data_IF_945948806919
#
_entry.id   IF_945948806919
#
_cell.length_a   1.000
_cell.length_b   1.000
_cell.length_c   1.000
_cell.angle_alpha   90.00
_cell.angle_beta   90.00
_cell.angle_gamma   90.00
#
_symmetry.space_group_name_H-M   'P 1'
#
loop_
_entity.id
_entity.type
_entity.pdbx_description
1 polymer ?
#
# COMPACT_ATOMS: atom_id res chain seq x y z
N UNK A 1 15.62 20.26 7.18
CA UNK A 1 14.39 19.53 6.92
C UNK A 1 14.49 18.32 7.89
N UNK A 2 13.18 17.72 8.83
CA UNK A 2 13.08 16.97 9.73
C UNK A 2 13.36 15.47 8.90
N UNK A 3 13.45 14.57 9.53
CA UNK A 3 13.35 13.00 9.91
C UNK A 3 11.86 12.59 10.55
N UNK A 4 11.25 11.75 8.95
CA UNK A 4 9.95 11.33 9.57
C UNK A 4 9.94 9.97 9.29
N UNK A 5 9.38 9.37 10.43
CA UNK A 5 8.72 7.71 10.73
C UNK A 5 7.49 7.53 10.62
N UNK A 6 6.79 6.99 9.94
CA UNK A 6 5.30 6.30 10.45
C UNK A 6 5.78 4.99 11.24
N UNK A 7 4.65 5.23 12.31
CA UNK A 7 4.29 3.97 12.76
C UNK A 7 2.80 3.54 13.12
N UNK A 8 2.04 2.04 12.35
CA UNK A 8 1.22 1.35 12.16
C UNK A 8 0.53 0.44 13.13
N UNK A 9 0.59 0.95 14.21
CA UNK A 9 0.30 0.33 15.36
C UNK A 9 -1.31 -0.32 15.08
N UNK A 10 -1.39 -1.80 15.75
CA UNK A 10 -2.97 -2.69 15.38
C UNK A 10 -2.94 -2.86 16.90
N UNK A 11 -4.26 -2.80 17.14
CA UNK A 11 -4.92 -3.01 18.79
C UNK A 11 -6.25 -4.11 18.52
N UNK A 12 -6.16 -4.90 19.58
CA UNK A 12 -7.16 -5.99 18.98
C UNK A 12 -8.63 -5.68 19.74
N UNK A 13 -9.04 -4.44 19.42
CA UNK A 13 -10.63 -3.90 19.77
C UNK A 13 -10.82 -3.16 18.01
N UNK A 14 -11.82 -3.27 18.02
CA UNK A 14 -12.58 -2.46 16.60
C UNK A 14 -13.82 -2.17 16.60
N UNK A 15 -14.40 -2.61 17.61
CA UNK A 15 -15.77 -2.22 18.16
C UNK A 15 -16.51 -1.25 19.12
N UNK A 16 -15.40 -1.49 20.26
CA UNK A 16 -15.40 -0.16 21.28
C UNK A 16 -14.77 1.25 20.73
N UNK A 17 -15.90 1.95 20.47
CA UNK A 17 -15.12 3.77 20.12
C UNK A 17 -14.80 4.09 21.50
N UNK A 18 -15.09 3.78 22.72
CA UNK A 18 -14.65 4.38 23.45
C UNK A 18 -12.78 3.91 24.02
N UNK A 19 -12.63 2.93 24.06
CA UNK A 19 -11.28 2.26 24.09
C UNK A 19 -10.50 2.77 22.51
N UNK A 20 -11.42 2.93 21.40
CA UNK A 20 -10.38 3.04 20.20
C UNK A 20 -9.97 4.97 20.61
N UNK A 21 -10.66 5.57 20.31
CA UNK A 21 -10.33 6.79 21.40
C UNK A 21 -9.46 7.18 21.79
N UNK A 22 -9.73 6.63 23.24
CA UNK A 22 -8.64 7.17 24.42
C UNK A 22 -7.36 6.27 23.89
N UNK A 23 -7.21 5.58 22.74
CA UNK A 23 -5.98 5.15 22.55
C UNK A 23 -5.30 6.18 21.68
N UNK A 24 -6.39 6.99 20.42
CA UNK A 24 -5.78 7.84 19.80
C UNK A 24 -5.50 9.21 20.31
N UNK A 25 -6.32 9.62 21.70
CA UNK A 25 -5.96 10.44 22.40
C UNK A 25 -4.69 10.19 23.59
N UNK A 26 -4.49 8.94 24.03
CA UNK A 26 -3.08 8.84 24.15
C UNK A 26 -1.71 9.09 23.15
N UNK A 27 -1.75 9.00 21.87
CA UNK A 27 -0.94 8.87 20.94
C UNK A 27 -0.83 10.16 20.66
N UNK A 28 -1.63 10.90 20.35
CA UNK A 28 -1.93 12.64 19.25
C UNK A 28 -1.49 13.88 20.76
N UNK A 29 -1.94 12.97 21.90
CA UNK A 29 -1.34 14.06 22.84
C UNK A 29 0.54 14.05 22.98
N UNK A 30 0.84 13.62 22.74
CA UNK A 30 2.43 13.20 22.16
C UNK A 30 2.99 14.91 21.52
N UNK A 31 3.32 15.48 21.98
CA UNK A 31 4.03 16.54 20.78
C UNK A 31 5.25 16.12 19.51
N UNK A 32 4.76 16.33 18.93
CA UNK A 32 5.08 15.78 17.53
C UNK A 32 4.81 14.80 17.06
N UNK A 33 3.42 14.22 17.41
CA UNK A 33 2.93 12.77 16.90
C UNK A 33 1.99 13.63 15.82
N UNK A 34 1.40 13.19 14.86
CA UNK A 34 0.36 13.47 13.64
C UNK A 34 -0.06 12.46 13.25
N UNK A 35 -1.44 11.99 13.45
CA UNK A 35 -2.27 11.04 13.02
C UNK A 35 -3.14 10.96 11.89
N UNK A 36 -2.23 10.51 10.95
CA UNK A 36 -2.46 10.20 9.67
C UNK A 36 -3.86 9.86 9.72
N UNK A 37 -4.26 8.35 9.75
CA UNK A 37 -5.38 7.51 9.51
C UNK A 37 -5.55 6.42 10.93
N UNK A 38 -7.18 6.38 10.50
CA UNK A 38 -7.47 4.90 11.61
C UNK A 38 -8.29 4.09 10.56
N UNK A 39 -8.28 2.78 11.27
CA UNK A 39 -9.22 2.30 10.32
C UNK A 39 -9.71 1.45 11.16
N UNK A 40 -11.23 0.73 11.80
CA UNK A 40 -11.76 -0.17 12.85
C UNK A 40 -12.82 -0.86 11.92
N UNK A 41 -12.13 -2.09 12.02
CA UNK A 41 -13.23 -3.28 11.39
C UNK A 41 -13.35 -4.21 12.55
N UNK A 42 -15.13 -4.27 12.33
CA UNK A 42 -16.05 -4.89 13.53
C UNK A 42 -15.92 -6.55 13.55
N UNK A 43 -15.74 -6.98 12.29
CA UNK A 43 -15.95 -8.14 12.29
C UNK A 43 -14.51 -8.58 12.63
N UNK A 44 -13.26 -8.08 11.96
CA UNK A 44 -12.04 -8.62 12.11
C UNK A 44 -11.94 -8.43 14.05
N UNK A 45 -12.36 -7.60 14.43
CA UNK A 45 -12.76 -6.91 15.64
C UNK A 45 -10.92 -6.38 15.95
N UNK A 46 -10.62 -5.21 14.91
CA UNK A 46 -9.09 -4.91 14.82
C UNK A 46 -9.44 -3.28 14.79
N UNK A 47 -8.38 -2.78 14.80
CA UNK A 47 -8.47 -1.34 14.66
C UNK A 47 -6.78 -1.02 14.02
N UNK A 48 -6.55 -0.87 12.81
CA UNK A 48 -5.09 -0.17 12.41
C UNK A 48 -5.58 1.23 12.71
N UNK A 49 -4.19 1.98 13.21
CA UNK A 49 -3.79 3.49 13.83
C UNK A 49 -2.55 3.46 12.93
N UNK A 50 -2.49 4.91 12.22
CA UNK A 50 -1.46 4.98 11.48
C UNK A 50 -0.96 6.92 11.89
N UNK A 51 0.62 6.43 12.61
CA UNK A 51 0.72 7.78 13.32
C UNK A 51 2.02 7.82 12.23
N UNK A 52 2.37 9.60 12.12
CA UNK A 52 3.73 9.81 11.78
C UNK A 52 4.18 11.09 13.16
N UNK A 53 5.69 10.78 12.44
CA UNK A 53 6.38 12.27 12.83
C UNK A 53 8.00 12.40 12.91
N UNK A 54 8.69 12.87 14.14
CA UNK A 54 10.00 12.39 13.90
C UNK A 54 10.29 11.13 14.80
N UNK A 55 11.37 10.00 14.88
CA UNK A 55 11.90 9.51 15.44
C UNK A 55 11.09 9.43 16.90
N UNK A 56 11.84 9.89 17.69
CA UNK A 56 11.43 9.89 18.93
C UNK A 56 9.98 10.50 19.93
N UNK A 57 9.10 11.08 19.19
CA UNK A 57 7.91 11.68 19.09
C UNK A 57 7.07 10.05 19.02
N UNK A 58 7.36 9.35 17.55
CA UNK A 58 6.57 8.45 16.86
C UNK A 58 6.51 7.17 17.80
N UNK A 59 7.94 7.06 18.60
CA UNK A 59 8.44 5.94 19.48
C UNK A 59 7.89 5.90 20.92
N UNK A 60 7.62 7.71 21.31
CA UNK A 60 6.48 7.42 22.63
C UNK A 60 5.54 7.69 22.32
N UNK A 61 4.87 7.80 21.25
CA UNK A 61 3.54 8.11 20.84
C UNK A 61 3.16 6.16 20.74
N UNK A 62 3.89 5.88 20.13
CA UNK A 62 3.11 4.17 20.18
C UNK A 62 3.84 3.27 21.44
N UNK A 63 4.35 3.89 21.97
CA UNK A 63 4.38 3.45 23.37
C UNK A 63 3.26 4.16 24.37
N UNK A 64 2.29 4.56 24.29
CA UNK A 64 1.49 5.18 24.75
C UNK A 64 0.04 4.82 24.32
N UNK A 65 0.14 4.33 23.11
CA UNK A 65 -0.17 3.06 22.55
C UNK A 65 -0.28 2.25 23.34
N UNK A 66 0.28 1.42 23.16
CA UNK A 66 0.80 -0.02 24.12
C UNK A 66 -0.05 0.13 25.23
N UNK A 67 0.49 1.15 25.47
CA UNK A 67 0.08 1.45 27.28
C UNK A 67 -1.36 1.55 27.93
N UNK A 68 -2.19 2.51 27.11
CA UNK A 68 -3.29 2.51 26.82
C UNK A 68 -4.17 1.15 26.69
N UNK A 69 -3.60 0.72 25.46
CA UNK A 69 -4.43 -0.58 25.31
C UNK A 69 -4.29 -1.64 26.06
N UNK A 70 -2.86 -1.66 26.82
CA UNK A 70 -3.08 -2.52 27.46
C UNK A 70 -3.98 -2.50 29.16
N UNK A 71 -4.27 -1.06 29.38
CA UNK A 71 -4.92 -0.75 30.21
C UNK A 71 -6.39 -1.28 29.87
N UNK A 72 -6.74 -0.99 28.94
CA UNK A 72 -8.17 -1.07 28.12
C UNK A 72 -8.63 -2.26 27.86
N UNK A 73 -7.41 -3.14 26.98
CA UNK A 73 -8.52 -4.05 26.57
C UNK A 73 -7.93 -5.50 27.10
N UNK A 74 -9.05 -6.12 27.31
CA UNK A 74 -8.92 -7.98 28.31
C UNK A 74 -8.80 -8.56 26.97
N UNK A 75 -7.84 -9.24 26.38
CA UNK A 75 -7.47 -10.35 25.33
C UNK A 75 -8.21 -11.79 25.69
N UNK A 76 -8.58 -12.36 26.91
CA UNK A 76 -9.20 -13.45 27.82
C UNK A 76 -10.81 -13.04 27.28
N UNK A 77 -11.01 -12.08 27.19
CA UNK A 77 -12.30 -12.03 26.47
C UNK A 77 -12.61 -11.30 25.07
N UNK A 78 -11.93 -11.17 24.58
CA UNK A 78 -11.51 -10.94 22.83
C UNK A 78 -11.95 -11.61 22.07
N UNK A 79 -12.53 -11.69 20.83
CA UNK A 79 -12.78 -12.43 20.05
C UNK A 79 -12.79 -11.73 18.64
N UNK A 80 -12.22 -11.74 17.85
CA UNK A 80 -12.54 -11.56 16.10
C UNK A 80 -11.87 -12.30 15.24
N UNK A 81 -12.50 -12.32 14.14
CA UNK A 81 -11.56 -13.38 12.68
C UNK A 81 -10.55 -13.04 12.47
N UNK A 82 -9.77 -11.64 12.68
CA UNK A 82 -8.88 -11.56 12.45
C UNK A 82 -7.89 -12.32 13.69
N UNK A 83 -6.39 -13.31 13.12
CA UNK A 83 -5.39 -13.55 13.99
C UNK A 83 -4.49 -12.52 15.18
N UNK A 84 -4.80 -12.80 16.27
CA UNK A 84 -4.06 -11.29 17.65
C UNK A 84 -3.61 -12.38 18.32
N UNK A 85 -2.63 -11.55 18.88
CA UNK A 85 -1.68 -12.38 20.08
C UNK A 85 -1.49 -10.87 21.08
N UNK A 86 -1.14 -10.34 21.18
CA UNK A 86 -1.95 -9.22 22.13
C UNK A 86 -2.48 -7.70 21.83
N UNK A 87 -2.98 -7.33 22.97
CA UNK A 87 -3.42 -5.99 23.21
C UNK A 87 -3.73 -5.20 22.19
N UNK A 88 -2.27 -4.62 21.85
CA UNK A 88 -1.40 -4.28 20.95
C UNK A 88 -0.47 -5.33 19.91
N UNK A 89 -0.92 -5.88 18.77
CA UNK A 89 -1.10 -6.90 18.22
C UNK A 89 0.59 -7.02 17.03
N UNK A 90 0.70 -5.95 16.58
CA UNK A 90 2.22 -5.14 15.78
C UNK A 90 2.19 -3.82 16.56
N UNK A 91 3.31 -3.69 16.32
CA UNK A 91 3.92 -2.12 16.29
C UNK A 91 4.93 -2.08 15.43
N UNK A 92 5.10 -2.06 13.99
CA UNK A 92 5.86 -1.10 12.96
C UNK A 92 6.41 0.16 12.87
N UNK A 93 7.91 0.28 12.55
CA UNK A 93 8.58 1.63 12.57
C UNK A 93 8.40 1.41 10.81
N UNK A 94 8.46 2.82 10.21
CA UNK A 94 8.81 2.32 8.45
C UNK A 94 9.36 3.79 8.11
N UNK A 95 10.32 3.68 7.08
CA UNK A 95 11.04 5.39 7.27
C UNK A 95 10.89 5.95 6.16
N UNK A 96 10.39 6.95 6.18
CA UNK A 96 9.55 8.16 5.75
C UNK A 96 10.15 9.04 4.92
N UNK A 97 11.11 10.05 5.13
CA UNK A 97 12.12 10.78 5.01
C UNK A 97 13.24 10.78 5.93
N UNK A 98 14.38 10.82 5.30
CA UNK A 98 15.47 11.17 5.79
C UNK A 98 16.17 10.28 6.89
N UNK A 99 15.55 8.96 7.25
CA UNK A 99 15.92 8.21 8.17
C UNK A 99 16.29 6.66 7.20
N UNK A 100 17.18 5.93 7.67
CA UNK A 100 17.18 4.38 7.25
C UNK A 100 16.25 3.00 7.89
N UNK A 101 16.46 2.14 7.23
CA UNK A 101 15.47 1.31 7.71
C UNK A 101 16.10 0.90 9.11
N UNK A 102 17.74 0.53 9.21
CA UNK A 102 18.57 0.83 10.76
C UNK A 102 18.04 1.38 11.87
N UNK A 103 18.04 2.18 11.43
CA UNK A 103 17.15 4.03 12.82
C UNK A 103 15.94 3.33 12.73
N UNK A 104 15.05 2.55 12.11
CA UNK A 104 13.32 2.30 12.31
C UNK A 104 13.76 1.08 13.06
N UNK A 105 14.68 -0.11 13.23
CA UNK A 105 15.43 -1.35 13.78
C UNK A 105 15.72 -0.92 15.22
N UNK A 106 16.46 0.24 15.33
CA UNK A 106 16.68 0.69 16.84
C UNK A 106 15.91 1.29 17.28
N UNK A 107 14.75 1.92 16.54
CA UNK A 107 13.48 2.41 17.35
C UNK A 107 12.73 1.03 18.12
N UNK A 108 12.25 0.03 17.26
CA UNK A 108 12.16 -1.10 17.62
C UNK A 108 12.63 -1.72 18.59
N UNK A 109 13.83 -1.79 18.42
CA UNK A 109 14.68 -2.66 19.62
C UNK A 109 14.37 -1.45 21.22
N UNK A 110 14.47 -0.31 20.73
CA UNK A 110 14.42 0.27 22.42
C UNK A 110 12.73 0.70 22.80
N UNK A 111 12.02 0.76 22.01
CA UNK A 111 10.37 0.60 22.53
C UNK A 111 10.22 -0.66 22.74
N UNK A 112 10.43 -1.92 22.07
CA UNK A 112 10.71 -3.11 22.71
C UNK A 112 10.87 -3.75 24.30
N UNK A 113 12.44 -2.87 24.43
CA UNK A 113 12.89 -2.96 25.35
C UNK A 113 12.21 -2.20 26.73
N UNK A 114 11.81 -0.81 26.63
CA UNK A 114 11.43 -0.03 27.38
C UNK A 114 9.81 -0.43 27.56
N UNK A 115 8.55 -1.52 26.60
CA UNK A 115 7.48 -2.19 27.09
C UNK A 115 7.96 -3.51 27.65
N UNK A 116 8.61 -4.39 27.47
CA UNK A 116 9.11 -5.10 29.00
C UNK A 116 9.73 -4.59 29.70
N UNK A 117 10.11 -3.52 30.25
CA UNK A 117 10.71 -3.05 31.25
C UNK A 117 9.72 -2.17 32.04
N UNK A 118 9.00 -1.47 31.70
CA UNK A 118 7.59 -0.81 31.84
C UNK A 118 6.06 -1.78 32.06
N UNK A 119 5.84 -2.15 31.48
CA UNK A 119 4.63 -2.83 31.04
C UNK A 119 4.73 -4.04 31.36
N UNK A 120 5.82 -4.79 31.37
CA UNK A 120 6.09 -6.36 31.92
C UNK A 120 5.05 -6.94 29.92
N UNK A 121 4.78 -6.68 29.42
CA UNK A 121 4.22 -7.52 27.96
C UNK A 121 6.05 -7.83 27.48
N UNK A 122 5.40 -9.00 27.15
CA UNK A 122 6.73 -9.87 26.27
C UNK A 122 6.88 -9.23 25.04
N UNK A 123 7.99 -9.27 24.23
CA UNK A 123 8.08 -9.16 22.77
C UNK A 123 8.90 -9.74 22.00
N UNK A 124 8.18 -9.67 21.17
CA UNK A 124 9.17 -10.62 19.82
C UNK A 124 9.44 -9.38 18.65
N UNK A 125 10.97 -9.73 18.32
CA UNK A 125 11.20 -8.43 17.13
C UNK A 125 10.72 -9.24 15.77
N UNK A 126 9.90 -8.35 14.49
CA UNK A 126 9.58 -9.21 13.58
C UNK A 126 10.38 -8.26 12.19
N UNK A 127 9.70 -8.62 10.92
CA UNK A 127 10.70 -8.23 10.05
C UNK A 127 11.76 -8.23 9.87
N UNK A 128 12.26 -6.59 9.58
CA UNK A 128 13.46 -6.38 9.54
C UNK A 128 14.03 -6.29 11.14
N UNK A 129 13.27 -6.00 11.92
CA UNK A 129 14.10 -6.10 13.51
C UNK A 129 14.16 -7.51 13.60
N UNK A 130 13.80 -8.64 13.23
CA UNK A 130 13.67 -9.84 13.89
C UNK A 130 15.53 -10.30 14.19
N UNK A 131 15.21 -11.00 15.19
CA UNK A 131 16.51 -11.85 15.84
C UNK A 131 16.85 -13.04 15.26
N UNK A 132 15.97 -13.78 14.31
CA UNK A 132 15.92 -15.06 14.26
C UNK A 132 15.08 -14.88 12.62
N UNK A 133 15.76 -15.66 11.87
CA UNK A 133 14.61 -16.04 10.30
C UNK A 133 13.26 -16.21 10.64
N UNK A 134 13.44 -17.46 10.91
CA UNK A 134 11.37 -17.99 11.60
C UNK A 134 10.75 -16.20 12.25
N UNK A 135 11.07 -15.07 12.37
CA UNK A 135 11.01 -14.11 13.05
C UNK A 135 10.52 -12.84 12.23
N UNK A 136 10.84 -13.28 10.67
CA UNK A 136 10.96 -11.81 10.00
C UNK A 136 9.17 -12.19 9.52
N UNK A 137 8.84 -13.38 9.40
CA UNK A 137 7.17 -13.71 8.96
C UNK A 137 6.43 -13.18 10.10
N UNK A 138 5.63 -12.15 10.41
CA UNK A 138 4.53 -12.07 11.22
C UNK A 138 3.52 -13.22 11.73
N UNK A 139 3.16 -14.01 10.35
CA UNK A 139 2.13 -14.98 10.56
C UNK A 139 2.67 -16.51 11.04
N UNK A 140 4.04 -16.57 10.92
CA UNK A 140 5.06 -17.57 11.92
C UNK A 140 4.68 -17.18 13.37
N UNK A 141 5.44 -15.67 13.20
CA UNK A 141 5.60 -15.49 15.23
C UNK A 141 4.00 -15.81 15.64
N UNK A 142 2.54 -15.01 14.84
CA UNK A 142 1.43 -15.15 15.73
C UNK A 142 0.33 -16.56 15.27
N UNK A 143 1.43 -17.66 15.00
CA UNK A 143 1.13 -18.81 14.99
C UNK A 143 0.67 -19.52 16.08
N UNK A 144 -0.54 -19.97 16.44
CA UNK A 144 -1.75 -20.27 17.50
C UNK A 144 -2.04 -19.23 18.50
N UNK A 145 -1.82 -17.95 17.72
CA UNK A 145 -2.72 -16.54 18.88
C UNK A 145 -2.19 -16.60 20.05
N UNK A 146 -3.45 -15.85 20.92
CA UNK A 146 -2.97 -15.24 21.99
C UNK A 146 -2.76 -16.70 22.94
N UNK A 147 -3.66 -17.62 22.54
CA UNK A 147 -3.97 -18.66 23.42
C UNK A 147 -2.87 -20.03 23.36
N UNK A 148 -2.49 -20.30 22.13
CA UNK A 148 -1.82 -21.04 21.77
C UNK A 148 -0.55 -20.51 22.10
N UNK A 149 0.31 -19.36 22.59
CA UNK A 149 1.11 -19.15 22.44
C UNK A 149 1.30 -18.98 23.80
N UNK A 150 0.39 -18.67 24.80
CA UNK A 150 -0.07 -18.59 26.17
C UNK A 150 0.45 -20.14 27.07
N UNK A 151 0.24 -21.05 26.13
CA UNK A 151 0.14 -22.24 26.35
C UNK A 151 2.00 -23.04 26.36
N UNK A 152 2.05 -22.32 25.25
CA UNK A 152 3.71 -23.15 25.00
C UNK A 152 4.41 -22.51 25.52
N UNK A 153 4.57 -21.02 25.90
CA UNK A 153 5.70 -19.91 25.92
C UNK A 153 6.75 -20.47 26.86
N UNK A 154 5.41 -20.79 28.00
CA UNK A 154 7.10 -21.81 28.69
C UNK A 154 8.16 -22.90 28.84
N UNK A 155 7.53 -23.46 27.88
CA UNK A 155 7.89 -24.95 27.35
C UNK A 155 8.94 -25.04 26.40
N UNK A 156 8.10 -24.11 24.78
CA UNK A 156 8.84 -24.26 23.94
C UNK A 156 9.97 -23.19 23.40
N UNK A 157 11.65 -23.82 23.76
CA UNK A 157 12.19 -22.58 23.16
C UNK A 157 12.15 -21.26 22.44
N UNK A 158 11.39 -21.83 21.28
CA UNK A 158 11.05 -21.09 20.14
C UNK A 158 10.70 -20.08 20.26
N UNK A 159 9.15 -19.97 21.24
CA UNK A 159 8.02 -18.86 21.65
C UNK A 159 9.33 -18.12 23.18
N UNK A 160 10.44 -18.10 23.38
CA UNK A 160 10.76 -17.67 24.46
C UNK A 160 11.37 -15.88 23.70
N UNK A 161 10.55 -14.93 24.26
CA UNK A 161 10.72 -13.45 23.59
C UNK A 161 11.98 -12.71 23.64
N UNK A 162 11.91 -11.55 22.72
CA UNK A 162 13.00 -11.16 22.56
C UNK A 162 13.42 -10.18 23.51
N UNK A 163 12.20 -9.94 24.09
CA UNK A 163 12.14 -8.52 25.18
C UNK A 163 10.82 -8.72 26.39
N UNK A 164 11.40 -8.62 27.58
CA UNK A 164 10.54 -9.59 28.67
C UNK A 164 9.96 -10.67 29.03
N UNK A 165 9.53 -10.87 30.10
CA UNK A 165 8.85 -12.35 31.02
C UNK A 165 9.17 -13.68 29.74
N UNK A 166 9.31 -14.56 30.32
CA UNK A 166 8.76 -15.74 29.59
C UNK A 166 7.90 -16.29 30.03
N UNK A 167 6.85 -15.24 29.68
CA UNK A 167 5.01 -15.79 29.99
C UNK A 167 4.34 -14.78 29.09
N UNK A 168 3.34 -14.85 29.09
CA UNK A 168 2.43 -13.89 28.27
C UNK A 168 1.89 -12.77 29.54
N UNK A 169 1.60 -11.97 29.21
CA UNK A 169 0.66 -10.58 29.73
C UNK A 169 -0.51 -11.28 29.91
N UNK A 170 -0.79 -11.28 31.61
CA UNK A 170 -2.58 -11.78 31.50
C UNK A 170 -3.70 -11.14 31.20
N UNK A 171 -4.16 -10.23 30.73
CA UNK A 171 -4.83 -9.56 29.75
C UNK A 171 -4.35 -9.09 28.32
N UNK A 172 -2.70 -8.84 28.08
CA UNK A 172 -2.58 -7.77 26.98
C UNK A 172 -1.74 -8.76 26.01
N UNK A 173 -1.93 -9.99 26.48
CA UNK A 173 -0.83 -11.31 25.61
C UNK A 173 1.03 -10.78 25.64
N UNK A 174 0.85 -10.88 24.07
CA UNK A 174 2.58 -10.88 23.60
C UNK A 174 2.14 -10.16 22.48
N UNK A 175 3.25 -8.90 22.12
CA UNK A 175 3.65 -8.03 20.85
C UNK A 175 4.59 -8.32 20.07
N UNK A 176 4.45 -7.98 18.96
CA UNK A 176 5.22 -7.73 17.86
C UNK A 176 6.11 -6.74 17.73
N UNK A 177 7.01 -5.82 17.83
CA UNK A 177 7.80 -4.69 17.70
C UNK A 177 9.04 -4.71 16.48
N UNK A 178 8.56 -4.30 15.45
CA UNK A 178 10.05 -4.08 14.05
C UNK A 178 10.15 -2.93 12.97
N UNK A 179 10.85 -2.99 12.26
CA UNK A 179 10.68 -2.20 11.38
C UNK A 179 10.44 -3.24 9.69
N UNK A 180 9.71 -2.54 8.86
CA UNK A 180 9.59 -2.79 7.83
C UNK A 180 9.57 -1.50 6.78
N UNK A 181 9.37 -1.87 5.24
CA UNK A 181 8.98 -1.02 4.19
C UNK A 181 7.46 -1.02 4.39
N UNK A 182 7.02 0.19 3.78
CA UNK A 182 5.51 0.91 3.64
C UNK A 182 4.83 -0.97 2.72
N UNK A 183 3.76 -1.35 3.61
CA UNK A 183 2.86 -2.76 2.75
C UNK A 183 1.68 -2.07 2.73
N UNK A 184 1.41 -2.47 1.12
CA UNK A 184 -0.02 -1.74 0.49
C UNK A 184 -0.73 -3.39 0.26
N UNK A 185 -2.06 -3.15 0.96
CA UNK A 185 -2.65 -4.22 1.11
C UNK A 185 -3.70 -3.73 -0.42
N UNK A 186 -3.26 -4.76 -1.44
CA UNK A 186 -4.14 -4.86 -2.63
C UNK A 186 -4.66 -6.44 -3.10
N UNK A 187 -6.04 -5.83 -3.22
CA UNK A 187 -6.73 -7.01 -3.86
C UNK A 187 -7.11 -6.95 -5.01
N UNK A 188 -7.97 -8.31 -5.57
CA UNK A 188 -8.05 -7.90 -7.03
C UNK A 188 -9.31 -9.04 -7.16
N UNK A 189 -10.38 -8.77 -7.45
CA UNK A 189 -11.55 -9.02 -7.53
C UNK A 189 -11.89 -9.86 -8.94
N UNK A 190 -12.18 -10.91 -8.61
CA UNK A 190 -12.78 -12.30 -9.86
C UNK A 190 -14.14 -12.37 -10.16
N UNK A 191 -14.56 -12.75 -11.28
CA UNK A 191 -15.65 -12.97 -12.25
C UNK A 191 -16.02 -14.30 -11.81
N UNK A 192 -16.31 -14.65 -10.35
CA UNK A 192 -16.73 -16.08 -10.23
C UNK A 192 -16.76 -15.90 -8.34
N UNK A 193 -17.73 -16.49 -7.76
CA UNK A 193 -18.30 -16.79 -6.51
C UNK A 193 -17.26 -18.00 -5.75
N UNK A 194 -16.61 -18.64 -6.60
CA UNK A 194 -15.75 -19.72 -6.52
C UNK A 194 -14.65 -19.35 -5.91
N UNK A 195 -14.48 -19.47 -4.83
CA UNK A 195 -13.45 -19.63 -3.94
C UNK A 195 -12.38 -20.14 -4.21
N UNK A 196 -12.61 -21.17 -4.96
CA UNK A 196 -11.46 -22.35 -5.35
C UNK A 196 -10.22 -21.54 -6.46
N UNK A 197 -10.59 -21.02 -7.44
CA UNK A 197 -9.99 -19.87 -8.12
C UNK A 197 -9.60 -19.16 -7.35
N UNK A 198 -9.82 -18.25 -6.31
CA UNK A 198 -8.65 -16.92 -5.53
C UNK A 198 -8.24 -17.72 -4.79
N UNK A 199 -8.14 -19.04 -4.41
CA UNK A 199 -7.21 -19.86 -3.31
C UNK A 199 -5.78 -20.51 -4.38
N UNK A 200 -6.56 -20.95 -5.74
CA UNK A 200 -5.33 -21.43 -6.41
C UNK A 200 -4.44 -20.08 -6.81
N UNK A 201 -4.88 -19.58 -7.59
CA UNK A 201 -3.91 -18.06 -8.06
C UNK A 201 -3.22 -17.69 -6.79
N UNK A 202 -3.86 -17.24 -5.74
CA UNK A 202 -3.55 -16.88 -4.26
C UNK A 202 -1.90 -17.80 -3.44
N UNK A 203 -2.16 -19.18 -3.97
CA UNK A 203 -1.39 -19.80 -4.22
C UNK A 203 0.05 -19.43 -5.05
N UNK A 204 -0.37 -19.16 -5.83
CA UNK A 204 0.57 -19.01 -6.93
C UNK A 204 1.35 -17.75 -7.07
N UNK A 205 0.80 -16.64 -6.54
CA UNK A 205 1.49 -15.93 -6.47
C UNK A 205 2.55 -15.18 -5.01
N UNK A 206 1.84 -15.91 -4.45
CA UNK A 206 2.72 -16.00 -2.81
C UNK A 206 4.43 -16.30 -2.94
N UNK A 207 4.76 -15.47 -2.31
CA UNK A 207 6.39 -15.91 -2.26
C UNK A 207 6.82 -17.68 -1.15
N UNK A 208 5.52 -17.84 -0.29
CA UNK A 208 5.70 -18.99 0.26
C UNK A 208 5.54 -19.83 -0.68
N UNK A 209 4.73 -20.24 -1.61
CA UNK A 209 4.60 -21.25 -2.80
C UNK A 209 5.71 -21.14 -4.12
N UNK A 210 6.67 -20.17 -3.60
CA UNK A 210 7.41 -19.73 -5.42
C UNK A 210 6.96 -19.24 -6.09
N UNK A 211 5.58 -17.96 -5.67
CA UNK A 211 5.15 -17.16 -6.52
C UNK A 211 6.34 -15.76 -6.15
N UNK A 212 6.01 -14.29 -6.41
CA UNK A 212 6.91 -13.49 -5.98
C UNK A 212 7.55 -12.96 -5.25
N UNK A 213 8.52 -12.69 -4.80
CA UNK A 213 9.19 -12.02 -3.98
C UNK A 213 8.13 -11.06 -3.26
N UNK A 214 8.65 -10.41 -2.03
CA UNK A 214 7.21 -9.43 -1.21
C UNK A 214 5.91 -10.10 -1.33
N UNK A 215 5.34 -10.20 -2.16
CA UNK A 215 3.60 -10.87 -2.08
C UNK A 215 3.69 -12.10 -1.37
N UNK A 216 2.67 -11.48 -0.06
CA UNK A 216 2.02 -12.68 0.45
C UNK A 216 0.63 -12.34 0.30
N UNK A 217 -0.43 -13.63 -0.22
CA UNK A 217 -1.47 -13.83 -1.09
C UNK A 217 -2.48 -14.89 0.15
N UNK A 218 -3.92 -14.56 -0.06
CA UNK A 218 -4.76 -15.56 -0.10
C UNK A 218 -6.23 -14.93 -0.57
N UNK A 219 -6.74 -16.44 -0.95
CA UNK A 219 -8.05 -15.92 -1.67
C UNK A 219 -9.74 -16.25 -0.53
N UNK A 220 -9.97 -15.42 -0.40
CA UNK A 220 -11.46 -15.14 0.00
C UNK A 220 -12.97 -15.05 -1.10
N UNK A 221 -13.89 -15.63 -0.29
CA UNK A 221 -15.04 -15.06 -1.16
C UNK A 221 -15.63 -13.85 -0.23
N UNK A 222 -16.43 -13.01 -1.45
CA UNK A 222 -17.09 -12.00 -1.02
C UNK A 222 -18.15 -12.21 -1.07
N UNK A 223 -19.33 -13.18 -0.01
CA UNK A 223 -20.85 -13.25 -0.36
C UNK A 223 -21.37 -12.21 -0.55
N UNK A 224 -21.75 -10.80 0.00
CA UNK A 224 -22.26 -10.00 -0.71
C UNK A 224 -22.42 -9.56 -1.77
N UNK A 225 -21.37 -9.06 -2.56
CA UNK A 225 -21.44 -9.34 -3.90
C UNK A 225 -21.01 -10.12 -5.06
N UNK A 226 -21.38 -11.31 -4.61
CA UNK A 226 -21.23 -12.66 -5.10
C UNK A 226 -19.99 -13.12 -6.08
N UNK A 227 -18.99 -12.69 -5.33
CA UNK A 227 -17.60 -12.95 -5.87
C UNK A 227 -16.47 -13.94 -5.20
N UNK A 228 -15.11 -13.88 -5.79
CA UNK A 228 -14.29 -14.59 -5.34
C UNK A 228 -12.96 -13.00 -5.30
N UNK A 229 -11.91 -12.93 -4.29
CA UNK A 229 -11.25 -12.01 -4.36
C UNK A 229 -9.52 -12.76 -4.36
N UNK A 230 -8.84 -12.50 -4.98
CA UNK A 230 -6.85 -12.48 -4.32
C UNK A 230 -6.44 -11.36 -3.85
N UNK A 231 -6.40 -11.65 -2.16
CA UNK A 231 -5.99 -10.42 -1.04
C UNK A 231 -4.81 -10.79 -1.32
N UNK A 232 -4.12 -9.94 -1.72
CA UNK A 232 -2.41 -9.06 -1.34
C UNK A 232 -1.72 -8.52 -0.12
N UNK A 233 -0.88 -8.71 0.17
CA UNK A 233 -0.01 -7.97 1.36
C UNK A 233 1.68 -7.42 0.02
N UNK A 234 1.78 -6.78 -0.10
CA UNK A 234 2.85 -6.18 -1.25
C UNK A 234 3.53 -5.75 0.00
N UNK A 235 4.47 -6.40 0.62
CA UNK A 235 5.27 -5.70 1.67
C UNK A 235 6.80 -5.20 1.05
N UNK A 236 7.26 -5.18 -0.43
CA UNK A 236 7.73 -4.37 -0.53
C UNK A 236 7.44 -4.02 -2.06
N UNK A 237 6.70 -2.94 -2.32
CA UNK A 237 6.36 -2.55 -3.75
C UNK A 237 7.44 -2.09 -4.42
N UNK A 238 8.20 -1.95 -4.52
CA UNK A 238 9.47 -1.68 -5.23
C UNK A 238 9.98 -2.82 -5.56
N UNK A 239 10.35 -3.50 -5.26
CA UNK A 239 10.67 -4.90 -5.33
C UNK A 239 10.31 -5.13 -6.13
N UNK A 240 8.65 -5.83 -6.02
CA UNK A 240 7.38 -6.13 -6.70
C UNK A 240 6.29 -5.15 -7.01
N UNK A 241 6.40 -4.13 -8.21
CA UNK A 241 5.14 -3.53 -8.03
C UNK A 241 3.88 -4.05 -8.66
N UNK A 242 2.56 -3.14 -8.50
CA UNK A 242 1.35 -3.59 -8.36
C UNK A 242 1.21 -3.90 -9.50
N UNK A 243 1.65 -3.48 -10.91
CA UNK A 243 1.21 -3.54 -12.03
C UNK A 243 1.43 -5.68 -12.45
N UNK A 244 2.57 -5.63 -11.68
CA UNK A 244 3.23 -7.31 -12.02
C UNK A 244 2.32 -8.36 -11.33
N UNK A 245 2.04 -8.06 -10.36
CA UNK A 245 1.23 -8.53 -9.53
C UNK A 245 -0.33 -8.55 -10.04
N UNK A 246 -0.67 -7.36 -10.40
CA UNK A 246 -2.20 -7.51 -11.37
C UNK A 246 -1.96 -8.11 -12.53
N UNK A 247 -1.54 -8.36 -13.66
CA UNK A 247 -1.27 -8.76 -14.49
C UNK A 247 -1.17 -10.13 -14.92
N UNK A 248 -0.68 -10.50 -13.31
CA UNK A 248 -0.50 -11.99 -13.13
C UNK A 248 -1.80 -12.53 -13.04
N UNK A 249 -2.33 -11.87 -12.07
CA UNK A 249 -3.69 -12.43 -11.17
C UNK A 249 -4.48 -12.77 -12.49
N UNK A 250 -4.61 -11.24 -13.20
CA UNK A 250 -5.47 -11.86 -14.47
C UNK A 250 -4.91 -12.48 -15.53
N UNK A 251 -4.08 -12.81 -15.99
CA UNK A 251 -3.68 -13.69 -16.67
C UNK A 251 -3.44 -15.32 -16.39
N UNK A 252 -3.40 -15.04 -15.09
CA UNK A 252 -4.08 -16.99 -14.01
C UNK A 252 -5.64 -16.74 -14.09
N UNK A 253 -6.60 -15.77 -14.03
CA UNK A 253 -7.65 -15.91 -14.14
C UNK A 253 -8.24 -16.52 -15.44
N UNK A 254 -7.39 -15.55 -16.46
CA UNK A 254 -8.13 -16.18 -18.19
C UNK A 254 -7.74 -17.45 -18.05
N UNK A 255 -6.73 -17.81 -17.68
CA UNK A 255 -6.65 -19.79 -17.73
C UNK A 255 -7.59 -20.44 -17.38
N UNK A 256 -8.29 -19.73 -16.10
CA UNK A 256 -9.85 -20.62 -15.93
C UNK A 256 -10.71 -20.28 -16.24
N UNK A 257 -10.86 -19.39 -17.89
CA UNK A 257 -11.80 -18.59 -18.21
C UNK A 257 -12.47 -17.47 -17.52
N UNK A 258 -12.28 -17.26 -16.33
CA UNK A 258 -12.88 -16.46 -15.59
C UNK A 258 -11.94 -14.47 -15.92
N UNK A 259 -12.25 -13.64 -15.69
CA UNK A 259 -12.67 -12.19 -15.67
C UNK A 259 -11.87 -11.78 -14.35
N UNK A 260 -11.00 -10.35 -14.30
CA UNK A 260 -10.74 -9.74 -12.98
C UNK A 260 -12.00 -8.92 -13.89
N UNK A 261 -12.40 -8.27 -12.24
CA UNK A 261 -13.11 -7.24 -12.86
C UNK A 261 -13.21 -5.71 -12.11
N UNK A 262 -12.18 -6.07 -11.35
CA UNK A 262 -11.68 -4.83 -9.84
C UNK A 262 -10.81 -5.19 -9.23
N UNK A 263 -9.90 -4.11 -9.00
CA UNK A 263 -9.04 -3.99 -8.20
C UNK A 263 -9.31 -3.12 -6.41
N UNK A 264 -8.42 -3.23 -5.46
CA UNK A 264 -9.21 -2.80 -4.45
C UNK A 264 -7.48 -2.44 -3.78
N UNK A 265 -7.51 -0.96 -2.89
CA UNK A 265 -6.60 -0.86 -2.06
C UNK A 265 -7.26 -0.26 -0.90
N UNK A 266 -6.67 -1.32 -0.17
CA UNK A 266 -7.50 -0.99 1.29
C UNK A 266 -6.30 0.05 2.39
N UNK A 267 -6.70 1.12 2.94
CA UNK A 267 -6.02 2.07 3.64
C UNK A 267 -4.90 2.96 2.67
N UNK A 268 -3.69 3.55 2.89
CA UNK A 268 -3.05 4.53 2.16
C UNK A 268 -1.97 3.25 1.06
N UNK A 269 -1.74 4.19 0.40
CA UNK A 269 -0.66 4.04 -0.59
C UNK A 269 0.42 4.81 -1.09
N UNK A 270 1.58 4.46 -1.27
CA UNK A 270 2.52 5.34 -2.11
C UNK A 270 2.26 5.80 -3.37
N UNK A 271 2.55 7.39 -3.95
CA UNK A 271 2.10 7.67 -5.25
C UNK A 271 2.89 6.58 -6.45
N UNK A 272 4.17 6.32 -5.52
CA UNK A 272 5.03 5.55 -6.90
C UNK A 272 5.00 4.39 -6.84
N UNK A 273 4.04 3.62 -6.30
CA UNK A 273 2.99 2.57 -6.77
C UNK A 273 2.18 2.49 -7.23
N UNK A 274 1.29 3.62 -7.54
CA UNK A 274 0.85 4.14 -8.86
C UNK A 274 1.54 4.45 -10.08
N UNK A 275 2.14 5.40 -9.38
CA UNK A 275 3.19 5.89 -10.92
C UNK A 275 4.47 4.73 -11.86
N UNK A 276 4.20 3.94 -10.98
CA UNK A 276 5.26 2.84 -11.61
C UNK A 276 4.22 1.80 -12.70
N UNK A 277 2.79 1.77 -12.55
CA UNK A 277 1.32 1.11 -13.03
C UNK A 277 1.25 2.03 -14.51
N UNK A 278 1.16 3.72 -13.84
CA UNK A 278 1.53 4.49 -15.02
C UNK A 278 2.88 4.00 -16.19
N UNK A 279 3.52 4.13 -15.33
CA UNK A 279 5.02 3.60 -16.35
C UNK A 279 5.04 2.38 -17.11
N UNK A 280 4.91 1.29 -16.24
CA UNK A 280 4.70 0.28 -16.98
C UNK A 280 3.09 0.60 -18.19
N UNK A 281 2.46 0.73 -18.28
CA UNK A 281 1.32 0.48 -18.85
C UNK A 281 0.98 1.46 -20.67
N UNK A 282 1.58 2.67 -20.03
CA UNK A 282 1.58 4.13 -20.91
C UNK A 282 3.30 4.25 -21.64
N UNK A 283 3.85 3.12 -20.81
CA UNK A 283 5.54 3.18 -21.63
C UNK A 283 6.41 4.93 -21.53
N UNK A 284 5.82 5.35 -20.26
CA UNK A 284 6.34 6.65 -20.21
C UNK A 284 7.36 6.65 -19.25
N UNK A 285 8.59 7.54 -19.65
CA UNK A 285 9.79 7.50 -18.40
C UNK A 285 9.00 7.62 -16.96
N UNK A 286 10.30 7.28 -16.45
CA UNK A 286 10.36 7.57 -14.70
C UNK A 286 9.80 8.78 -14.31
N UNK A 287 8.86 9.08 -13.46
CA UNK A 287 7.82 9.89 -12.86
C UNK A 287 8.94 10.46 -12.04
N UNK A 288 9.43 11.11 -11.33
CA UNK A 288 10.16 11.89 -10.23
C UNK A 288 8.87 12.72 -9.46
N UNK A 289 9.46 12.90 -8.29
CA UNK A 289 8.40 14.08 -6.77
C UNK A 289 8.33 15.96 -7.86
N UNK A 290 9.65 15.84 -8.43
CA UNK A 290 9.75 17.66 -9.49
C UNK A 290 9.02 17.64 -10.45
N UNK A 291 8.71 16.73 -10.94
CA UNK A 291 7.37 16.84 -12.45
C UNK A 291 5.61 16.09 -11.79
N UNK A 292 5.94 15.89 -10.48
CA UNK A 292 4.68 16.23 -10.30
C UNK A 292 4.16 17.62 -10.00
N UNK A 293 2.97 17.63 -10.40
CA UNK A 293 1.90 19.20 -9.96
C UNK A 293 1.20 18.85 -8.75
N UNK A 294 1.98 18.78 -7.45
CA UNK A 294 1.27 18.10 -5.95
C UNK A 294 -0.07 19.14 -5.59
N UNK A 295 -0.02 20.40 -5.98
CA UNK A 295 -1.19 21.29 -5.87
C UNK A 295 -2.07 21.08 -6.58
N UNK A 296 -2.97 20.11 -7.56
CA UNK A 296 -3.60 19.91 -8.50
C UNK A 296 -3.97 20.97 -9.24
N UNK A 297 -3.83 22.26 -9.07
CA UNK A 297 -3.73 23.85 -9.56
C UNK A 297 -3.86 23.93 -11.23
N UNK A 298 -3.19 22.83 -11.43
CA UNK A 298 -3.42 22.87 -12.94
C UNK A 298 -4.02 21.98 -13.46
N UNK A 299 -4.97 22.33 -14.49
CA UNK A 299 -6.04 21.34 -15.44
C UNK A 299 -5.57 20.66 -16.47
N UNK A 300 -4.10 21.72 -16.86
CA UNK A 300 -3.73 21.33 -18.23
C UNK A 300 -2.69 20.28 -18.39
N UNK A 301 -2.88 19.60 -19.18
CA UNK A 301 -1.24 18.76 -19.41
C UNK A 301 -0.23 19.01 -21.01
N UNK A 302 0.49 19.42 -20.67
CA UNK A 302 1.63 19.30 -21.91
C UNK A 302 2.74 18.20 -21.60
N UNK A 303 2.74 17.05 -23.13
CA UNK A 303 3.63 16.59 -23.30
C UNK A 303 3.89 16.30 -24.75
N UNK A 304 5.40 15.72 -24.71
CA UNK A 304 5.99 15.88 -26.02
C UNK A 304 6.08 14.29 -26.03
N UNK A 305 6.25 13.43 -27.30
CA UNK A 305 6.85 11.79 -27.53
C UNK A 305 7.68 12.21 -29.03
N UNK A 306 8.68 11.29 -29.08
CA UNK A 306 9.47 10.98 -29.94
C UNK A 306 9.17 9.55 -30.18
N UNK A 307 9.67 9.42 -31.97
CA UNK A 307 9.07 8.25 -31.91
C UNK A 307 10.53 7.49 -33.33
N UNK A 308 10.73 6.01 -32.70
CA UNK A 308 11.90 5.15 -33.24
C UNK A 308 12.06 5.94 -34.72
N UNK A 309 10.57 5.50 -35.87
CA UNK A 309 10.65 5.88 -37.18
C UNK A 309 9.67 7.11 -37.73
N UNK A 310 9.76 7.94 -37.31
CA UNK A 310 9.01 9.37 -38.03
C UNK A 310 8.53 9.25 -39.00
N UNK A 311 7.38 9.55 -39.76
CA UNK A 311 6.55 9.49 -41.07
C UNK A 311 5.53 11.12 -40.99
N UNK A 312 5.69 11.73 -41.96
CA UNK A 312 4.50 12.57 -41.59
C UNK A 312 3.29 12.30 -41.78
N UNK A 313 3.00 11.24 -41.71
CA UNK A 313 1.70 10.38 -42.06
C UNK A 313 1.00 9.89 -40.60
N UNK A 314 2.21 9.50 -40.46
CA UNK A 314 2.08 9.14 -38.60
C UNK A 314 1.96 10.13 -37.70
N UNK A 315 2.54 11.56 -38.52
CA UNK A 315 1.96 12.58 -37.24
C UNK A 315 0.98 13.19 -37.26
N UNK A 316 0.39 13.36 -39.06
CA UNK A 316 -1.22 13.40 -39.29
C UNK A 316 -2.04 12.62 -39.04
N UNK A 317 -1.98 11.02 -38.45
CA UNK A 317 -2.73 10.11 -38.04
C UNK A 317 -2.63 9.91 -36.56
N UNK A 318 -1.70 10.86 -35.66
CA UNK A 318 -2.64 10.79 -34.51
C UNK A 318 -2.53 11.92 -34.15
N UNK A 319 -2.47 12.89 -35.01
CA UNK A 319 -3.10 14.03 -34.88
C UNK A 319 -4.32 14.05 -35.23
N UNK A 320 -4.98 13.31 -36.40
CA UNK A 320 -6.53 13.22 -36.31
C UNK A 320 -7.27 12.56 -35.61
N UNK A 321 -6.28 10.92 -35.00
CA UNK A 321 -6.88 9.90 -33.67
C UNK A 321 -7.58 10.86 -32.54
N UNK A 322 -6.71 12.08 -32.46
CA UNK A 322 -6.37 12.66 -31.20
C UNK A 322 -7.57 13.85 -31.08
N UNK A 323 -7.67 14.41 -31.99
CA UNK A 323 -8.98 15.79 -32.93
C UNK A 323 -9.92 15.15 -32.31
N UNK A 324 -11.07 16.66 -32.04
CA UNK A 324 -11.97 16.31 -31.73
C UNK A 324 -13.20 16.31 -32.70
N UNK A 325 -12.37 16.86 -34.09
CA UNK A 325 -13.72 16.83 -35.28
C UNK A 325 -13.43 15.43 -36.00
N UNK A 326 -12.82 14.56 -35.53
CA UNK A 326 -12.97 13.11 -35.52
C UNK A 326 -12.68 12.12 -34.92
N UNK A 327 -13.60 12.17 -33.60
CA UNK A 327 -14.36 11.52 -32.66
C UNK A 327 -12.99 11.15 -31.74
N UNK A 328 -12.15 12.18 -31.57
CA UNK A 328 -10.94 11.93 -30.71
C UNK A 328 -11.54 12.39 -29.56
N UNK A 329 -10.54 13.62 -28.88
CA UNK A 329 -10.53 14.12 -27.53
C UNK A 329 -10.89 15.61 -27.17
N UNK A 330 -11.97 15.91 -26.91
CA UNK A 330 -12.25 17.64 -26.46
C UNK A 330 -11.36 18.29 -25.87
N UNK A 331 -10.90 19.40 -26.14
CA UNK A 331 -9.71 20.18 -26.32
C UNK A 331 -8.56 19.54 -26.00
N UNK A 332 -8.27 18.85 -26.86
CA UNK A 332 -6.92 18.06 -26.88
C UNK A 332 -6.43 18.90 -28.38
N UNK A 333 -5.03 19.37 -28.70
CA UNK A 333 -4.41 19.79 -29.54
C UNK A 333 -3.04 19.15 -29.91
N UNK A 334 -2.75 18.42 -31.01
CA UNK A 334 -1.91 17.69 -31.19
C UNK A 334 -0.80 18.54 -32.38
N UNK A 335 0.06 18.65 -32.27
CA UNK A 335 1.28 19.24 -32.75
C UNK A 335 2.80 18.89 -33.93
N UNK A 336 3.20 18.54 -34.89
CA UNK A 336 4.54 17.98 -35.47
C UNK A 336 5.14 19.06 -35.44
N UNK A 337 6.66 18.90 -34.85
CA UNK A 337 7.88 19.92 -35.14
C UNK A 337 9.26 19.30 -34.97
N UNK A 338 9.72 19.09 -36.10
CA UNK A 338 11.47 18.44 -35.92
C UNK A 338 11.35 17.16 -35.68
N UNK A 339 10.86 16.16 -36.06
CA UNK A 339 9.97 14.90 -35.62
C UNK A 339 9.27 14.84 -34.45
N UNK A 340 9.16 15.81 -33.56
CA UNK A 340 8.75 15.58 -32.19
C UNK A 340 6.92 16.25 -32.26
N UNK A 341 6.20 15.11 -31.55
CA UNK A 341 4.64 15.25 -31.70
C UNK A 341 4.87 16.07 -30.11
N UNK A 342 3.99 17.54 -30.27
CA UNK A 342 3.66 17.89 -29.09
C UNK A 342 2.45 17.79 -28.77
N UNK A 343 1.54 17.21 -27.99
CA UNK A 343 0.20 17.07 -27.53
C UNK A 343 -0.38 17.80 -26.24
N UNK A 344 -1.15 19.06 -26.13
CA UNK A 344 -1.44 19.59 -24.63
C UNK A 344 -2.79 18.76 -24.78
N UNK A 345 -3.21 19.02 -23.50
CA UNK A 345 -4.70 18.45 -22.92
C UNK A 345 -5.16 20.13 -22.32
N UNK A 346 -6.27 21.17 -22.78
CA UNK A 346 -7.08 22.04 -22.11
C UNK A 346 -7.26 21.82 -20.90
N UNK A 347 -8.27 20.58 -20.51
CA UNK A 347 -9.04 20.00 -19.32
C UNK A 347 -8.36 18.74 -19.30
N UNK A 348 -7.53 17.96 -18.31
CA UNK A 348 -7.39 16.67 -18.13
C UNK A 348 -8.36 16.38 -16.81
N UNK A 349 -9.12 17.23 -16.50
CA UNK A 349 -10.63 16.30 -15.29
C UNK A 349 -11.34 15.95 -16.49
N UNK A 350 -11.73 16.22 -17.42
CA UNK A 350 -12.78 15.69 -18.46
C UNK A 350 -12.48 14.77 -19.49
N UNK A 351 -11.16 15.00 -19.78
CA UNK A 351 -10.10 14.12 -21.11
C UNK A 351 -9.90 12.79 -20.44
N UNK A 352 -10.53 11.38 -20.73
CA UNK A 352 -9.87 10.19 -20.36
C UNK A 352 -8.65 9.75 -20.57
N UNK A 353 -8.06 10.73 -19.77
CA UNK A 353 -6.64 10.50 -19.64
C UNK A 353 -5.72 8.75 -20.24
N UNK A 354 -6.23 7.91 -19.66
CA UNK A 354 -5.50 6.41 -20.07
C UNK A 354 -5.85 6.23 -21.34
N UNK A 355 -6.99 7.13 -21.65
CA UNK A 355 -7.38 5.98 -23.35
C UNK A 355 -6.62 7.32 -24.00
N UNK A 356 -6.61 8.39 -23.95
CA UNK A 356 -5.69 9.10 -24.97
C UNK A 356 -4.14 8.70 -24.73
N UNK A 357 -3.63 8.49 -23.67
CA UNK A 357 -2.13 7.76 -23.65
C UNK A 357 -2.37 6.52 -24.81
N UNK A 358 -3.46 5.68 -24.01
CA UNK A 358 -3.30 4.04 -25.27
C UNK A 358 -3.63 4.65 -26.55
N UNK A 359 -4.52 5.47 -27.54
CA UNK A 359 -4.59 6.05 -28.49
C UNK A 359 -3.01 6.31 -29.12
N UNK A 360 -2.77 7.11 -28.08
CA UNK A 360 -1.34 7.75 -28.65
C UNK A 360 -0.19 6.31 -29.05
N UNK A 361 -0.21 5.05 -28.09
CA UNK A 361 0.59 4.10 -28.51
C UNK A 361 0.13 3.33 -29.11
N UNK A 362 -0.99 3.26 -29.30
CA UNK A 362 -1.77 2.49 -30.58
C UNK A 362 -1.17 2.88 -32.20
N UNK A 363 -1.55 3.79 -32.03
CA UNK A 363 -1.58 4.46 -33.29
C UNK A 363 0.00 4.59 -33.99
N UNK A 364 1.15 4.73 -32.92
CA UNK A 364 2.71 4.19 -33.45
C UNK A 364 2.98 2.79 -33.93
N UNK A 365 2.04 1.93 -32.63
CA UNK A 365 2.57 0.57 -33.12
C UNK A 365 1.85 0.19 -34.21
N UNK A 366 0.49 0.25 -34.40
CA UNK A 366 -0.31 0.46 -36.13
C UNK A 366 0.94 0.63 -37.40
N UNK A 367 1.57 1.85 -36.95
CA UNK A 367 2.91 1.63 -38.22
C UNK A 367 4.19 1.64 -38.08
N UNK A 368 3.93 1.15 -37.27
CA UNK A 368 5.23 -0.71 -37.14
C UNK A 368 6.30 0.61 -36.13
N UNK A 369 5.99 1.25 -35.71
CA UNK A 369 7.68 2.07 -35.05
C UNK A 369 7.11 1.90 -33.37
N UNK A 370 7.41 2.45 -32.32
CA UNK A 370 7.72 2.58 -31.05
C UNK A 370 7.81 4.17 -31.03
N UNK A 371 7.11 4.82 -29.40
CA UNK A 371 8.04 6.05 -28.85
C UNK A 371 8.99 5.36 -28.33
N UNK A 372 10.03 6.15 -28.34
CA UNK A 372 11.18 6.22 -28.10
C UNK A 372 11.42 6.98 -27.02
N UNK A 373 10.92 8.42 -26.64
CA UNK A 373 10.64 9.24 -25.54
C UNK A 373 9.60 9.87 -25.13
N UNK A 374 9.03 9.69 -24.21
CA UNK A 374 7.61 10.52 -23.89
C UNK A 374 8.57 11.55 -22.92
N UNK A 375 8.17 12.86 -22.71
CA UNK A 375 8.71 14.08 -21.87
C UNK A 375 7.79 14.92 -21.61
N UNK A 376 7.57 14.85 -19.54
CA UNK A 376 6.33 16.09 -19.15
C UNK A 376 7.04 17.03 -18.99
N UNK A 377 6.61 18.25 -18.70
CA UNK A 377 6.92 19.42 -17.91
C UNK A 377 6.35 19.30 -16.66
N UNK A 378 5.21 19.31 -16.45
CA UNK A 378 4.69 18.82 -15.11
C UNK A 378 3.01 18.56 -15.79
N UNK A 379 3.10 16.93 -14.30
CA UNK A 379 1.78 16.17 -14.29
C UNK A 379 1.37 16.79 -13.08
N UNK A 380 -0.10 16.92 -13.11
CA UNK A 380 -1.04 17.15 -12.17
C UNK A 380 -1.21 16.01 -11.80
N UNK A 381 -1.65 15.58 -10.53
CA UNK A 381 -1.58 14.31 -9.74
C UNK A 381 -2.92 13.33 -9.82
N UNK A 382 -3.34 14.26 -10.55
CA UNK A 382 -5.07 13.34 -10.50
C UNK A 382 -5.10 12.71 -11.99
N UNK A 383 -4.29 13.31 -12.97
CA UNK A 383 -3.80 12.30 -14.01
C UNK A 383 -2.94 10.93 -13.77
N UNK A 384 -2.27 11.13 -13.05
CA UNK A 384 -1.73 9.26 -12.47
C UNK A 384 -2.45 8.78 -11.83
N UNK A 385 -3.05 9.20 -11.02
CA UNK A 385 -3.78 8.66 -10.33
C UNK A 385 -5.25 8.00 -11.20
N UNK A 386 -5.49 8.95 -12.04
CA UNK A 386 -6.79 8.17 -12.82
C UNK A 386 -6.05 7.31 -13.99
N UNK A 387 -5.10 7.39 -14.75
CA UNK A 387 -4.28 6.71 -15.14
C UNK A 387 -3.97 5.18 -14.57
N UNK A 388 -3.34 5.05 -13.44
CA UNK A 388 -3.04 4.11 -12.44
C UNK A 388 -4.15 3.21 -12.21
N UNK A 389 -5.27 4.00 -11.70
CA UNK A 389 -6.99 3.79 -11.71
C UNK A 389 -7.48 3.06 -12.62
N UNK A 390 -7.14 3.30 -13.58
CA UNK A 390 -7.88 2.85 -14.81
C UNK A 390 -7.26 1.21 -15.12
N UNK A 391 -5.86 1.07 -14.97
CA UNK A 391 -5.07 0.04 -16.01
C UNK A 391 -5.02 -0.87 -14.52
N UNK A 392 -4.89 -0.53 -13.26
CA UNK A 392 -5.11 -1.11 -12.23
C UNK A 392 -6.84 -1.70 -12.13
N UNK A 393 -7.30 -1.39 -12.30
CA UNK A 393 -8.99 -1.49 -12.39
C UNK A 393 -9.50 -1.49 -10.54
N UNK A 394 -9.08 -0.34 -10.13
CA UNK A 394 -8.72 -0.13 -8.83
C UNK A 394 -10.16 0.52 -8.27
N UNK A 395 -11.38 -0.52 -7.58
CA UNK A 395 -12.89 0.52 -7.26
C UNK A 395 -12.62 1.01 -5.95
N UNK A 396 -13.28 2.71 -6.10
CA UNK A 396 -13.65 3.58 -5.22
C UNK A 396 -12.58 4.24 -4.62
N UNK A 397 -11.15 4.13 -5.13
CA UNK A 397 -10.03 4.76 -4.74
C UNK A 397 -9.87 6.03 -4.97
N UNK A 398 -9.48 6.83 -3.82
CA UNK A 398 -9.54 8.85 -3.89
C UNK A 398 -8.25 9.08 -3.86
N UNK A 399 -7.88 10.21 -4.26
CA UNK A 399 -6.67 11.21 -4.06
C UNK A 399 -6.20 10.97 -2.85
N UNK A 400 -7.24 10.94 -1.60
CA UNK A 400 -6.67 11.41 -0.40
C UNK A 400 -5.94 9.62 0.32
N UNK A 401 -6.05 8.88 -0.45
CA UNK A 401 -5.72 7.83 0.13
C UNK A 401 -3.81 7.50 -0.18
N UNK A 402 -3.68 8.54 -1.04
CA UNK A 402 -2.07 8.59 -1.08
C UNK A 402 -1.02 9.52 0.01
N UNK A 403 -0.21 8.44 0.51
CA UNK A 403 0.36 8.96 1.23
C UNK A 403 0.72 10.18 1.77
N UNK A 404 1.62 10.59 0.69
CA UNK A 404 1.93 11.72 0.01
C UNK A 404 1.14 13.08 0.13
N UNK A 405 0.44 12.62 -0.24
CA UNK A 405 -0.91 13.98 -0.21
C UNK A 405 -0.83 13.83 0.88
N UNK A 406 -1.65 12.94 2.45
CA UNK A 406 -1.92 13.25 3.77
C UNK A 406 -0.45 13.67 4.33
N UNK A 407 0.74 13.40 3.82
CA UNK A 407 1.84 13.79 4.70
C UNK A 407 2.30 15.78 3.94
N UNK A 408 1.89 15.90 2.66
CA UNK A 408 1.91 17.36 2.61
C UNK A 408 0.56 17.75 3.02
N UNK A 409 -0.43 17.05 3.55
CA UNK A 409 -1.44 18.00 3.86
C UNK A 409 -1.31 18.42 5.42
N UNK A 410 -1.26 17.60 6.25
CA UNK A 410 -0.90 16.90 7.98
C UNK A 410 0.48 17.31 8.18
N UNK A 411 2.22 17.50 7.22
CA UNK A 411 2.94 17.33 7.87
C UNK A 411 3.82 18.75 7.17
N UNK A 412 3.53 19.95 8.10
CA UNK A 412 4.24 21.14 7.41
C UNK A 412 5.45 21.56 8.51
#
# INVERSE_FOLDING_TARGET
>A
MSKLVECVPNISDGQNQEVIQAVLDAMTAIPGVTLLDHESDKDHNRSVITIIGKPDAVSNGAFECIKKASELIDLTKHKGEHPRMGATDVCPFIPIKDVTMEECVELAKALAKKVAEELKIPVYLYEEAATRPNRQNLAVVRKGQFEGIRDEIKTNPDRKPDFGPNDVHPTAGIMAIGARMILIAFNVNLDSSDVTYAKTIGKAIRFKDGGFRYTKAMGFALKERNISQVSMNMVNYVGTPLYRTFEFVKNEAMHFGISVIGSEIVGLTPLKALSDAVEHAFRVPEITDEMIDWDDKNNSLEFTIEVAKFSSELGNQIINALSENTGGFKGVKANVSNKTLTIKVDDAKSTPMHRLFYTTLSETEHFGTTITKMSFEKIPIHVLVTAAVFYLRIENFDIGQILEVKLREKVQ
#
